data_IF_391755426989
#
_entry.id   IF_391755426989
#
_cell.length_a   1.000
_cell.length_b   1.000
_cell.length_c   1.000
_cell.angle_alpha   90.00
_cell.angle_beta   90.00
_cell.angle_gamma   90.00
#
_symmetry.space_group_name_H-M   'P 1'
#
loop_
_entity.id
_entity.type
_entity.pdbx_description
1 polymer ?
#
# COMPACT_ATOMS: atom_id res chain seq x y z
N UNK A 1 -37.12 -2.25 -10.99
CA UNK A 1 -36.18 -3.32 -10.50
C UNK A 1 -34.62 -2.58 -10.19
N UNK A 2 -34.69 -2.92 -9.12
CA UNK A 2 -32.74 -2.79 -8.77
C UNK A 2 -31.79 -3.90 -9.47
N UNK A 3 -30.91 -3.30 -10.19
CA UNK A 3 -30.10 -4.60 -10.72
C UNK A 3 -28.64 -4.16 -10.51
N UNK A 4 -28.02 -5.41 -10.00
CA UNK A 4 -26.77 -5.51 -8.76
C UNK A 4 -25.79 -6.46 -10.23
N UNK A 5 -24.61 -5.46 -10.25
CA UNK A 5 -23.33 -5.95 -11.02
C UNK A 5 -22.29 -6.38 -10.33
N UNK A 6 -21.81 -7.29 -10.47
CA UNK A 6 -20.29 -7.72 -9.68
C UNK A 6 -19.17 -7.81 -10.90
N UNK A 7 -17.96 -7.27 -10.35
CA UNK A 7 -17.37 -7.78 -10.63
C UNK A 7 -15.59 -8.09 -9.87
N UNK A 8 -15.85 -9.22 -10.00
CA UNK A 8 -14.60 -10.38 -9.17
C UNK A 8 -14.07 -10.94 -10.35
N UNK A 9 -12.83 -11.11 -11.05
CA UNK A 9 -11.58 -9.82 -9.83
C UNK A 9 -11.90 -9.27 -11.11
N UNK A 10 -11.37 -7.46 -10.26
CA UNK A 10 -11.02 -6.40 -11.24
C UNK A 10 -9.50 -6.63 -11.82
N UNK A 11 -9.69 -6.48 -13.34
CA UNK A 11 -7.97 -6.27 -13.93
C UNK A 11 -8.05 -5.03 -13.93
N UNK A 12 -6.21 -5.43 -14.11
CA UNK A 12 -4.97 -3.91 -13.91
C UNK A 12 -5.42 -3.14 -13.29
N UNK A 13 -5.26 -3.71 -12.10
CA UNK A 13 -4.63 -3.41 -10.51
C UNK A 13 -3.60 -3.94 -9.75
N UNK A 14 -2.91 -3.50 -8.85
CA UNK A 14 -1.92 -4.53 -7.62
C UNK A 14 -2.79 -5.34 -6.75
N UNK A 15 -2.96 -6.27 -6.46
CA UNK A 15 -3.58 -7.30 -5.37
C UNK A 15 -5.03 -7.40 -5.82
N UNK A 16 -5.73 -7.46 -4.80
CA UNK A 16 -7.31 -8.35 -4.96
C UNK A 16 -8.44 -7.65 -4.67
N UNK A 17 -9.26 -7.40 -5.54
CA UNK A 17 -10.62 -7.14 -5.27
C UNK A 17 -11.41 -7.02 -6.21
N UNK A 18 -12.96 -6.45 -5.22
CA UNK A 18 -14.48 -6.72 -6.15
C UNK A 18 -15.17 -5.88 -5.78
N UNK A 19 -15.36 -5.37 -7.06
CA UNK A 19 -16.62 -4.54 -6.45
C UNK A 19 -18.02 -4.69 -7.17
N UNK A 20 -18.87 -4.40 -6.05
CA UNK A 20 -20.40 -4.58 -6.26
C UNK A 20 -21.32 -2.76 -6.54
N UNK A 21 -21.59 -3.12 -7.22
CA UNK A 21 -22.64 -1.90 -7.60
C UNK A 21 -24.22 -2.08 -7.87
N UNK A 22 -24.85 -1.10 -7.35
CA UNK A 22 -26.10 -1.26 -7.54
C UNK A 22 -26.72 0.32 -8.44
N UNK A 23 -27.17 -0.53 -9.09
CA UNK A 23 -28.37 0.47 -10.26
C UNK A 23 -29.60 0.63 -9.89
N UNK A 24 -30.25 1.74 -9.92
CA UNK A 24 -31.39 2.48 -9.82
C UNK A 24 -32.53 2.15 -11.09
N UNK A 25 -33.65 1.88 -11.13
CA UNK A 25 -34.66 1.44 -12.08
C UNK A 25 -34.28 3.15 -13.03
N UNK A 26 -33.70 4.00 -13.17
CA UNK A 26 -32.96 5.37 -13.57
C UNK A 26 -31.87 4.85 -14.63
N UNK A 27 -31.25 3.50 -14.05
CA UNK A 27 -30.03 3.12 -15.09
C UNK A 27 -28.83 3.82 -14.21
N UNK A 28 -29.08 4.80 -12.94
CA UNK A 28 -28.17 5.26 -12.65
C UNK A 28 -27.73 4.48 -11.44
N UNK A 29 -26.00 4.71 -10.87
CA UNK A 29 -25.67 4.46 -9.79
C UNK A 29 -26.19 4.32 -8.58
N UNK A 30 -26.77 3.81 -7.82
CA UNK A 30 -26.79 4.22 -6.09
C UNK A 30 -25.83 3.82 -5.31
N UNK A 31 -25.57 2.87 -4.98
CA UNK A 31 -24.05 2.30 -4.25
C UNK A 31 -22.73 1.72 -4.97
N UNK A 32 -21.77 2.02 -4.63
CA UNK A 32 -20.95 0.81 -5.21
C UNK A 32 -20.22 0.53 -4.04
N UNK A 33 -19.47 -0.43 -3.91
CA UNK A 33 -18.90 -1.34 -2.76
C UNK A 33 -17.51 -1.61 -3.43
N UNK A 34 -16.08 -1.34 -3.01
CA UNK A 34 -15.27 -1.72 -3.37
C UNK A 34 -14.81 -3.03 -1.99
N UNK A 35 -14.63 -4.36 -2.54
CA UNK A 35 -14.03 -4.76 -1.54
C UNK A 35 -12.75 -5.39 -1.48
N UNK A 36 -11.64 -5.22 -0.63
CA UNK A 36 -10.29 -6.25 -0.33
C UNK A 36 -10.53 -7.08 -0.18
N UNK A 37 -9.88 -8.02 -1.05
CA UNK A 37 -10.10 -9.41 -0.64
C UNK A 37 -9.03 -10.27 0.17
N UNK A 38 -7.96 -9.32 -0.17
CA UNK A 38 -6.44 -9.78 0.54
C UNK A 38 -5.96 -9.42 1.49
N UNK A 39 -5.86 -10.30 3.27
CA UNK A 39 -4.84 -9.54 3.68
C UNK A 39 -3.66 -10.34 4.44
N UNK A 40 -3.12 -9.79 4.21
CA UNK A 40 -0.84 -10.47 5.22
C UNK A 40 -1.14 -9.72 6.56
N UNK A 41 -1.59 -9.22 7.05
CA UNK A 41 -1.74 -8.46 8.16
C UNK A 41 -0.25 -8.18 8.89
N UNK A 42 0.77 -7.65 7.87
CA UNK A 42 2.44 -7.09 8.29
C UNK A 42 2.37 -6.44 9.67
N UNK A 43 1.12 -6.06 9.96
CA UNK A 43 1.71 -5.12 10.91
C UNK A 43 1.44 -5.71 12.68
N UNK A 44 0.83 -6.63 12.81
CA UNK A 44 0.86 -7.83 13.81
C UNK A 44 1.78 -9.12 13.66
N UNK A 45 2.82 -8.80 12.19
CA UNK A 45 3.67 -9.87 12.21
C UNK A 45 4.69 -9.24 12.25
N UNK A 46 4.87 -7.63 12.45
CA UNK A 46 6.17 -7.20 12.60
C UNK A 46 6.36 -6.97 14.75
N UNK A 47 5.42 -7.17 15.13
CA UNK A 47 5.70 -7.39 16.42
C UNK A 47 6.66 -8.21 16.94
N UNK A 48 7.66 -7.71 18.07
CA UNK A 48 8.85 -8.39 18.38
C UNK A 48 9.96 -8.84 17.44
N UNK A 49 10.11 -7.80 16.03
CA UNK A 49 10.86 -8.31 15.42
C UNK A 49 11.63 -6.91 15.82
N UNK A 50 13.14 -7.02 16.03
CA UNK A 50 14.22 -6.40 15.31
C UNK A 50 13.90 -5.06 14.14
N UNK A 51 13.84 -3.94 15.10
CA UNK A 51 13.72 -2.64 14.27
C UNK A 51 14.09 -2.68 12.82
N UNK A 52 15.62 -2.53 13.06
CA UNK A 52 16.40 -3.12 11.77
C UNK A 52 16.42 -3.34 10.32
N UNK A 53 15.60 -4.83 11.06
CA UNK A 53 15.18 -5.35 9.62
C UNK A 53 13.86 -5.17 9.05
N UNK A 54 12.74 -4.05 9.58
CA UNK A 54 11.79 -3.91 9.17
C UNK A 54 11.61 -3.33 7.51
N UNK A 55 12.67 -2.02 7.28
CA UNK A 55 12.96 -1.56 6.09
C UNK A 55 13.12 -3.06 4.94
N UNK A 56 13.50 -3.79 5.48
CA UNK A 56 13.61 -4.70 4.75
C UNK A 56 12.69 -5.90 4.17
N UNK A 57 11.76 -6.07 5.10
CA UNK A 57 10.60 -6.75 5.45
C UNK A 57 9.46 -5.83 4.36
N UNK A 58 9.05 -5.06 5.07
CA UNK A 58 8.16 -4.07 4.70
C UNK A 58 8.25 -3.56 3.38
N UNK A 59 8.87 -3.94 2.02
CA UNK A 59 8.78 -3.73 0.27
C UNK A 59 8.26 -4.95 0.07
N UNK A 60 7.81 -5.78 0.67
CA UNK A 60 6.95 -7.19 0.63
C UNK A 60 5.74 -6.78 0.78
N UNK A 61 5.10 -5.50 1.38
CA UNK A 61 3.75 -5.26 1.19
C UNK A 61 3.02 -5.36 -0.39
N UNK A 62 4.18 -4.41 -1.06
CA UNK A 62 3.86 -4.37 -2.37
C UNK A 62 4.69 -4.42 -3.25
N UNK A 63 4.76 -5.20 -4.29
CA UNK A 63 5.50 -5.54 -5.25
C UNK A 63 5.85 -3.97 -6.51
N UNK A 64 4.70 -3.30 -6.50
CA UNK A 64 4.33 -1.88 -7.21
C UNK A 64 5.16 -0.82 -6.47
N UNK A 65 5.17 -0.75 -5.44
CA UNK A 65 5.61 0.31 -4.52
C UNK A 65 6.54 0.21 -3.62
N UNK A 66 7.90 -0.41 -3.85
CA UNK A 66 8.09 -1.42 -2.38
C UNK A 66 9.15 -0.05 -2.15
N UNK A 67 9.74 1.21 -2.71
CA UNK A 67 10.54 2.43 -2.35
C UNK A 67 9.47 2.91 -1.58
N UNK A 68 8.38 3.66 -1.40
CA UNK A 68 7.41 3.87 -0.13
C UNK A 68 7.52 3.30 1.07
N UNK A 69 7.97 1.71 0.75
CA UNK A 69 7.71 0.84 2.03
C UNK A 69 8.99 0.56 2.51
N UNK A 70 10.01 0.76 1.66
CA UNK A 70 11.33 0.97 2.43
C UNK A 70 11.76 1.97 3.32
N UNK A 71 11.73 2.97 2.75
CA UNK A 71 11.65 4.03 3.42
C UNK A 71 10.71 5.08 4.03
N UNK A 72 9.56 4.76 4.33
CA UNK A 72 8.98 4.99 5.66
C UNK A 72 9.17 4.01 6.81
N UNK A 73 9.22 2.99 7.19
CA UNK A 73 9.60 2.45 8.34
C UNK A 73 11.40 3.40 8.75
N UNK A 74 12.40 3.33 7.70
CA UNK A 74 13.26 3.58 7.92
C UNK A 74 13.33 4.96 8.66
N UNK A 75 12.41 5.83 8.25
CA UNK A 75 12.50 7.34 8.35
C UNK A 75 11.89 6.88 9.84
N UNK A 76 10.92 6.22 9.91
CA UNK A 76 9.72 5.65 11.55
C UNK A 76 10.85 5.54 12.56
N UNK A 77 11.81 4.75 12.25
CA UNK A 77 13.08 4.22 13.31
C UNK A 77 14.00 5.38 13.39
N UNK A 78 14.67 5.76 12.47
CA UNK A 78 14.82 6.76 12.55
C UNK A 78 14.80 7.76 13.38
N UNK A 79 13.42 8.24 13.16
CA UNK A 79 12.63 8.79 14.95
C UNK A 79 12.63 8.44 15.93
N UNK A 80 12.27 7.68 16.27
CA UNK A 80 11.97 6.67 17.38
C UNK A 80 13.50 6.54 18.02
N UNK A 81 14.73 6.70 16.93
CA UNK A 81 15.71 6.75 17.74
C UNK A 81 16.65 8.19 17.82
N UNK A 82 16.20 9.07 17.86
CA UNK A 82 16.95 10.72 17.12
C UNK A 82 17.69 10.97 16.49
N UNK A 83 17.82 9.98 15.59
CA UNK A 83 19.05 9.89 14.31
C UNK A 83 18.82 10.87 13.54
N UNK A 84 20.04 11.44 13.59
CA UNK A 84 20.04 12.84 12.12
C UNK A 84 20.79 11.86 11.11
N UNK A 85 20.30 11.98 10.01
CA UNK A 85 21.75 11.66 8.66
C UNK A 85 21.78 12.59 7.67
N UNK A 86 22.81 12.05 7.48
CA UNK A 86 23.90 12.97 7.00
C UNK A 86 23.15 13.69 5.35
N UNK A 87 23.55 14.71 4.58
CA UNK A 87 23.20 15.16 3.61
C UNK A 87 22.62 14.22 2.32
N UNK A 88 24.06 13.35 2.09
CA UNK A 88 24.10 12.53 1.16
C UNK A 88 22.94 11.18 0.89
N UNK A 89 22.87 10.80 2.36
CA UNK A 89 21.79 9.92 2.23
C UNK A 89 20.51 10.77 2.48
N UNK A 90 20.40 11.75 2.44
CA UNK A 90 18.30 12.16 2.05
C UNK A 90 18.87 12.59 0.50
N UNK A 91 19.71 13.01 0.01
CA UNK A 91 20.12 13.29 -1.60
C UNK A 91 19.62 11.62 -2.11
N UNK A 92 20.30 10.68 -1.91
CA UNK A 92 20.31 9.16 -2.21
C UNK A 92 18.66 8.99 -1.87
N UNK A 93 17.87 9.08 -1.02
CA UNK A 93 16.78 8.47 -0.64
C UNK A 93 15.85 9.01 -1.56
N UNK A 94 15.64 10.67 -1.85
CA UNK A 94 15.14 11.45 -2.68
C UNK A 94 15.56 10.78 -3.98
N UNK A 95 16.59 10.29 -4.77
CA UNK A 95 16.89 10.02 -6.01
C UNK A 95 15.97 8.45 -6.08
N UNK A 96 15.95 7.94 -4.87
CA UNK A 96 15.16 6.37 -5.21
C UNK A 96 13.99 6.79 -5.43
N UNK A 97 13.13 7.56 -4.44
CA UNK A 97 11.66 7.48 -4.37
C UNK A 97 11.01 8.33 -6.04
N UNK A 98 11.81 9.29 -6.10
CA UNK A 98 11.64 10.33 -8.11
C UNK A 98 12.32 9.03 -9.00
N UNK A 99 13.06 8.27 -8.69
CA UNK A 99 13.49 7.47 -9.81
C UNK A 99 12.43 6.43 -10.05
N UNK A 100 11.31 5.97 -8.71
CA UNK A 100 10.84 5.38 -9.05
C UNK A 100 9.16 5.76 -8.93
N UNK A 101 9.02 6.69 -9.06
CA UNK A 101 7.67 7.44 -9.68
C UNK A 101 7.45 7.88 -10.97
N UNK A 102 8.43 7.92 -11.57
CA UNK A 102 8.56 7.60 -13.16
C UNK A 102 8.09 6.51 -13.82
#
# INVERSE_FOLDING_TARGET
>A
MVKEIEIEPITRLEGHGGLKIVLGDDKKVQSVQFNITSTRFFEKFLEGRYCEHIPRITPRICGICPIPHHLSPTKAIEDAWGVEIPTPAIKLRKLLINAKQY
#
